data_IF_798188040128
#
_entry.id   IF_798188040128
#
_cell.length_a   1.000
_cell.length_b   1.000
_cell.length_c   1.000
_cell.angle_alpha   90.00
_cell.angle_beta   90.00
_cell.angle_gamma   90.00
#
_symmetry.space_group_name_H-M   'P 1'
#
loop_
_entity.id
_entity.type
_entity.pdbx_description
1 polymer ?
#
# COMPACT_ATOMS: atom_id res chain seq x y z
N UNK A 1 -24.48 -31.80 -7.91
CA UNK A 1 -22.78 -31.29 -8.33
C UNK A 1 -22.28 -30.85 -6.97
N UNK A 2 -20.96 -30.97 -6.61
CA UNK A 2 -20.13 -30.50 -5.59
C UNK A 2 -19.79 -29.03 -5.66
N UNK A 3 -20.21 -28.23 -4.40
CA UNK A 3 -20.06 -27.03 -4.55
C UNK A 3 -18.24 -26.61 -4.81
N UNK A 4 -18.89 -25.33 -5.72
CA UNK A 4 -17.24 -24.94 -5.96
C UNK A 4 -16.53 -24.45 -4.70
N UNK A 5 -14.95 -25.25 -4.27
CA UNK A 5 -14.17 -24.50 -3.11
C UNK A 5 -13.95 -23.23 -3.01
N UNK A 6 -13.98 -22.39 -1.96
CA UNK A 6 -13.85 -21.27 -1.93
C UNK A 6 -12.29 -21.02 -2.53
N UNK A 7 -11.37 -21.99 -1.82
CA UNK A 7 -9.82 -21.94 -2.33
C UNK A 7 -9.81 -22.24 -4.06
N UNK A 8 -10.59 -22.75 -4.83
CA UNK A 8 -10.49 -22.83 -6.10
C UNK A 8 -10.81 -21.45 -6.71
N UNK A 9 -11.97 -20.72 -6.02
CA UNK A 9 -12.16 -19.50 -6.80
C UNK A 9 -11.04 -18.43 -6.52
N UNK A 10 -10.44 -19.03 -5.19
CA UNK A 10 -9.31 -17.48 -5.47
C UNK A 10 -8.37 -17.94 -5.92
N UNK A 11 -8.09 -19.24 -6.04
CA UNK A 11 -7.17 -19.60 -7.24
C UNK A 11 -7.31 -19.40 -8.67
N UNK A 12 -8.42 -19.48 -9.20
CA UNK A 12 -9.04 -18.40 -9.95
C UNK A 12 -8.59 -16.89 -10.29
N UNK A 13 -9.11 -16.53 -9.37
CA UNK A 13 -8.52 -15.09 -9.50
C UNK A 13 -7.46 -14.51 -9.73
N UNK A 14 -6.20 -15.50 -8.86
CA UNK A 14 -4.71 -15.60 -8.74
C UNK A 14 -4.44 -15.26 -10.17
N UNK A 15 -5.01 -16.63 -10.61
CA UNK A 15 -4.42 -17.08 -12.61
C UNK A 15 -4.70 -16.24 -13.03
N UNK A 16 -6.37 -15.49 -13.16
CA UNK A 16 -6.41 -13.93 -14.39
C UNK A 16 -5.69 -13.45 -13.99
N UNK A 17 -5.11 -13.14 -12.76
CA UNK A 17 -4.35 -11.70 -12.63
C UNK A 17 -3.01 -11.67 -12.48
N UNK A 18 -2.56 -13.21 -12.80
CA UNK A 18 -0.79 -13.29 -12.74
C UNK A 18 -0.12 -12.08 -13.88
N UNK A 19 -0.58 -11.85 -15.04
CA UNK A 19 0.17 -11.27 -15.64
C UNK A 19 0.02 -9.92 -15.96
N UNK A 20 -1.50 -9.24 -14.76
CA UNK A 20 -1.46 -8.04 -14.92
C UNK A 20 -0.38 -7.22 -14.16
N UNK A 21 0.15 -6.08 -15.08
CA UNK A 21 0.82 -5.33 -14.51
C UNK A 21 0.81 -4.69 -13.62
N UNK A 22 -1.05 -3.96 -13.25
CA UNK A 22 -0.79 -3.45 -12.40
C UNK A 22 -0.39 -4.12 -10.57
N UNK A 23 -0.72 -5.16 -10.85
CA UNK A 23 -0.46 -6.20 -9.57
C UNK A 23 1.02 -6.42 -9.43
N UNK A 24 2.05 -6.22 -9.93
CA UNK A 24 2.89 -6.49 -10.33
C UNK A 24 3.65 -4.72 -10.25
N UNK A 25 3.34 -4.19 -10.51
CA UNK A 25 3.81 -2.70 -10.34
C UNK A 25 3.37 -2.03 -8.76
N UNK A 26 2.14 -2.37 -8.13
CA UNK A 26 1.72 -2.41 -7.00
C UNK A 26 2.66 -2.78 -6.10
N UNK A 27 3.34 -4.35 -6.25
CA UNK A 27 3.57 -5.19 -5.18
C UNK A 27 4.97 -5.38 -5.53
N UNK A 28 5.65 -4.83 -6.38
CA UNK A 28 7.45 -4.51 -6.48
C UNK A 28 7.29 -3.02 -6.29
N UNK A 29 6.35 -1.85 -6.23
CA UNK A 29 6.76 -0.42 -5.81
C UNK A 29 7.64 -0.24 -4.70
N UNK A 30 7.96 -0.99 -3.40
CA UNK A 30 8.30 -0.92 -2.50
C UNK A 30 9.83 -0.86 -2.70
N UNK A 31 10.15 -2.44 -3.48
CA UNK A 31 11.48 -3.06 -3.91
C UNK A 31 12.24 -1.91 -5.03
N UNK A 32 11.45 -1.70 -5.84
CA UNK A 32 12.27 -0.27 -6.65
C UNK A 32 12.54 0.53 -6.29
N UNK A 33 11.27 1.58 -5.42
CA UNK A 33 11.70 2.72 -4.41
C UNK A 33 13.22 2.60 -3.93
N UNK A 34 12.94 1.49 -2.93
CA UNK A 34 13.86 1.53 -2.37
C UNK A 34 15.37 1.18 -2.79
N UNK A 35 15.80 0.78 -3.96
CA UNK A 35 16.51 0.51 -4.85
C UNK A 35 17.30 1.81 -5.31
N UNK A 36 16.15 2.70 -6.21
CA UNK A 36 16.59 3.88 -6.37
C UNK A 36 17.34 4.58 -5.79
N UNK A 37 16.64 4.77 -4.14
CA UNK A 37 17.18 5.44 -3.20
C UNK A 37 18.25 5.05 -2.68
N UNK A 38 18.59 3.92 -2.97
CA UNK A 38 19.85 3.14 -2.05
C UNK A 38 21.00 3.92 -2.70
N UNK A 39 20.71 3.72 -4.50
CA UNK A 39 21.45 4.30 -4.95
C UNK A 39 21.92 5.90 -5.09
N UNK A 40 21.07 6.40 -5.09
CA UNK A 40 20.64 7.60 -4.83
C UNK A 40 21.62 8.27 -3.53
N UNK A 41 21.17 7.99 -2.61
CA UNK A 41 22.22 7.68 -1.45
C UNK A 41 23.82 7.66 -1.42
N UNK A 42 24.01 6.39 -2.06
CA UNK A 42 25.77 5.77 -2.68
C UNK A 42 26.03 7.06 -3.21
N UNK A 43 25.42 7.84 -4.77
CA UNK A 43 25.47 8.44 -5.24
C UNK A 43 26.31 10.05 -4.62
N UNK A 44 25.03 10.37 -3.89
CA UNK A 44 25.44 12.22 -3.12
C UNK A 44 26.75 11.63 -1.65
N UNK A 45 26.54 10.20 -1.19
CA UNK A 45 27.64 10.09 -0.33
C UNK A 45 28.72 8.98 -0.51
N UNK A 46 29.19 9.70 -1.92
CA UNK A 46 30.29 8.96 -2.19
C UNK A 46 31.91 9.13 -1.61
N UNK A 47 32.09 10.85 -1.35
CA UNK A 47 32.91 11.36 -0.58
C UNK A 47 32.76 10.25 0.99
N UNK A 48 31.88 10.43 1.74
CA UNK A 48 31.68 9.48 3.18
C UNK A 48 31.96 7.63 2.51
N UNK A 49 31.64 7.33 1.52
CA UNK A 49 32.43 5.62 1.23
C UNK A 49 33.96 6.29 1.46
N UNK A 50 34.52 6.79 0.90
CA UNK A 50 36.37 7.14 0.62
C UNK A 50 36.59 7.26 1.61
N UNK A 51 35.74 8.10 2.52
CA UNK A 51 36.23 8.68 3.80
C UNK A 51 35.67 8.61 5.18
N UNK A 52 35.58 7.27 5.61
CA UNK A 52 35.04 6.76 6.49
C UNK A 52 35.21 7.84 8.23
N UNK A 53 35.64 8.44 7.87
CA UNK A 53 36.26 9.35 9.24
C UNK A 53 35.16 10.61 9.89
N UNK A 54 34.38 10.45 8.72
CA UNK A 54 33.39 11.45 8.19
C UNK A 54 31.63 10.51 9.46
N UNK A 55 31.49 11.17 10.41
CA UNK A 55 31.03 10.46 11.44
C UNK A 55 29.47 11.42 11.09
N UNK A 56 28.29 11.05 11.45
CA UNK A 56 27.79 11.92 11.56
C UNK A 56 26.38 11.76 12.69
N UNK A 57 25.94 12.48 13.09
CA UNK A 57 25.16 12.88 14.77
C UNK A 57 23.73 12.55 14.53
N UNK A 58 22.97 11.98 13.48
CA UNK A 58 21.49 11.79 13.48
C UNK A 58 21.27 10.45 13.14
N UNK A 59 19.88 10.17 13.42
CA UNK A 59 19.49 8.45 12.98
C UNK A 59 19.25 8.51 11.83
N UNK A 60 20.19 7.48 10.97
CA UNK A 60 19.89 7.39 9.59
C UNK A 60 19.12 6.65 8.83
N UNK A 61 18.64 5.67 9.50
CA UNK A 61 17.23 5.21 9.56
C UNK A 61 16.12 6.30 9.04
N UNK A 62 16.02 6.71 9.62
CA UNK A 62 14.53 7.75 9.60
C UNK A 62 15.43 8.90 8.39
N UNK A 63 16.57 9.67 8.50
CA UNK A 63 16.95 10.70 7.94
C UNK A 63 17.16 10.69 6.39
N UNK A 64 18.08 9.48 6.65
CA UNK A 64 18.86 9.16 5.69
C UNK A 64 17.92 7.88 4.29
N UNK A 65 17.33 6.99 4.75
CA UNK A 65 16.21 6.15 4.64
C UNK A 65 14.69 6.54 4.59
N UNK A 66 14.40 6.41 5.71
CA UNK A 66 12.80 6.95 5.83
C UNK A 66 12.10 7.68 5.18
N UNK A 67 12.99 8.94 5.11
CA UNK A 67 12.93 10.49 5.29
C UNK A 67 12.42 10.61 3.37
N UNK A 68 13.14 9.41 2.24
CA UNK A 68 13.07 9.49 1.09
C UNK A 68 12.04 8.76 0.68
N UNK A 69 11.94 7.50 1.31
CA UNK A 69 11.52 6.56 0.82
C UNK A 69 9.91 6.47 1.12
N UNK A 70 9.19 7.01 2.29
CA UNK A 70 8.21 7.31 3.03
C UNK A 70 7.48 8.10 2.37
N UNK A 71 7.82 9.03 1.52
CA UNK A 71 7.60 10.49 0.97
C UNK A 71 6.77 10.28 -0.18
N UNK A 72 7.74 9.31 -1.24
CA UNK A 72 7.13 8.41 -2.28
C UNK A 72 6.06 7.15 -1.98
N UNK A 73 5.74 6.98 -0.87
CA UNK A 73 4.99 5.71 -0.22
C UNK A 73 3.68 6.81 -0.45
N UNK A 74 3.89 8.02 0.55
CA UNK A 74 2.33 8.27 0.94
C UNK A 74 1.81 9.31 -0.20
N UNK A 75 2.80 9.94 -1.43
CA UNK A 75 2.23 10.11 -2.70
C UNK A 75 2.08 9.21 -3.50
N UNK A 76 2.63 8.09 -3.31
CA UNK A 76 2.31 6.85 -5.38
C UNK A 76 1.29 5.97 -4.59
N UNK A 77 1.46 5.01 -3.31
CA UNK A 77 0.90 3.90 -2.74
C UNK A 77 -0.92 4.28 -2.81
N UNK A 78 -1.63 5.78 -2.37
CA UNK A 78 -2.95 5.22 -3.03
C UNK A 78 -3.40 5.67 -4.22
N UNK A 79 -2.67 6.11 -5.22
CA UNK A 79 -2.98 6.04 -6.67
C UNK A 79 -2.51 4.52 -7.04
N UNK A 80 -1.47 3.85 -6.55
CA UNK A 80 -1.41 2.61 -7.07
C UNK A 80 -2.28 1.90 -6.63
N UNK A 81 -3.00 2.19 -5.56
CA UNK A 81 -4.30 1.07 -5.02
C UNK A 81 -5.45 1.28 -5.72
N UNK A 82 -5.46 3.04 -6.36
CA UNK A 82 -6.65 2.62 -7.26
C UNK A 82 -6.24 2.15 -8.09
N UNK A 83 -5.57 2.00 -9.03
CA UNK A 83 -4.84 1.07 -10.28
C UNK A 83 -5.03 -0.06 -9.50
N UNK A 84 -5.10 -1.20 -8.61
CA UNK A 84 -4.59 -1.93 -8.37
C UNK A 84 -6.23 -2.17 -7.96
N UNK A 85 -7.10 -1.55 -7.74
CA UNK A 85 -8.35 -1.94 -7.11
C UNK A 85 -9.23 -1.71 -8.57
N UNK A 86 -9.35 -0.72 -9.81
CA UNK A 86 -9.49 -0.55 -10.73
C UNK A 86 -9.40 -2.15 -12.05
N UNK A 87 -7.84 -2.44 -11.72
CA UNK A 87 -7.51 -3.75 -12.46
C UNK A 87 -8.28 -4.95 -12.37
N UNK A 88 -9.17 -5.36 -10.97
CA UNK A 88 -9.77 -6.15 -10.13
C UNK A 88 -11.07 -6.27 -10.97
N UNK A 89 -11.49 -4.94 -11.38
CA UNK A 89 -12.74 -4.56 -11.71
C UNK A 89 -12.69 -4.99 -13.60
N UNK A 90 -11.72 -4.33 -14.11
CA UNK A 90 -11.00 -4.13 -15.71
C UNK A 90 -11.48 -5.63 -16.45
N UNK A 91 -10.76 -6.65 -15.27
CA UNK A 91 -11.18 -8.10 -16.13
C UNK A 91 -12.29 -8.38 -15.99
N UNK A 92 -13.24 -8.10 -15.24
CA UNK A 92 -14.52 -8.19 -15.18
C UNK A 92 -15.77 -8.08 -15.95
N UNK A 93 -14.86 -6.44 -16.40
CA UNK A 93 -15.64 -5.31 -17.39
C UNK A 93 -15.12 -5.96 -18.59
N UNK A 94 -14.38 -6.58 -18.89
CA UNK A 94 -13.66 -7.43 -20.80
C UNK A 94 -14.87 -8.70 -20.55
N UNK A 95 -14.96 -8.47 -21.45
CA UNK A 95 -16.20 -9.80 -22.15
C UNK A 95 -16.82 -9.98 -21.61
N UNK A 96 -18.05 -9.07 -21.01
CA UNK A 96 -19.15 -9.12 -19.82
C UNK A 96 -19.10 -10.18 -18.99
N UNK A 97 -17.78 -10.71 -18.04
CA UNK A 97 -17.14 -11.16 -17.40
C UNK A 97 -18.40 -11.00 -16.08
N UNK A 98 -18.69 -10.31 -16.01
CA UNK A 98 -19.68 -9.74 -14.36
C UNK A 98 -21.08 -10.62 -15.27
N UNK A 99 -21.29 -10.35 -16.11
CA UNK A 99 -22.79 -11.47 -16.60
C UNK A 99 -22.43 -12.71 -16.74
N UNK A 100 -21.14 -13.48 -17.02
CA UNK A 100 -20.68 -14.78 -17.68
C UNK A 100 -20.94 -14.84 -15.93
N UNK A 101 -20.00 -14.13 -14.41
CA UNK A 101 -20.10 -14.67 -13.82
C UNK A 101 -21.07 -15.12 -12.52
N UNK A 102 -22.39 -14.24 -12.96
CA UNK A 102 -23.55 -14.41 -11.72
C UNK A 102 -24.21 -15.85 -12.86
N UNK A 103 -24.11 -16.26 -14.06
CA UNK A 103 -24.56 -17.33 -14.66
C UNK A 103 -24.14 -18.60 -14.46
N UNK A 104 -23.17 -18.78 -13.62
CA UNK A 104 -22.01 -19.87 -12.75
C UNK A 104 -22.99 -20.56 -11.45
N UNK A 105 -23.08 -21.86 -11.65
CA UNK A 105 -24.20 -22.02 -9.98
C UNK A 105 -22.67 -21.73 -8.88
N UNK A 106 -22.64 -20.44 -8.42
CA UNK A 106 -21.57 -20.31 -7.56
C UNK A 106 -22.50 -19.04 -6.57
N UNK A 107 -21.78 -19.18 -5.42
CA UNK A 107 -22.46 -18.02 -4.53
C UNK A 107 -21.94 -16.99 -4.50
N UNK A 108 -22.61 -16.02 -5.13
CA UNK A 108 -21.68 -14.40 -4.56
C UNK A 108 -20.98 -13.87 -3.89
N UNK A 109 -21.76 -14.54 -2.71
CA UNK A 109 -20.43 -14.29 -1.43
C UNK A 109 -19.41 -15.00 -1.59
N UNK A 110 -19.27 -16.23 -2.09
CA UNK A 110 -17.89 -16.76 -2.17
C UNK A 110 -16.99 -16.42 -3.49
N UNK A 111 -17.64 -16.16 -4.14
CA UNK A 111 -17.22 -15.00 -5.21
C UNK A 111 -16.46 -13.60 -4.65
N UNK A 112 -17.46 -13.13 -4.54
CA UNK A 112 -16.92 -11.44 -3.78
C UNK A 112 -16.30 -11.64 -2.38
N UNK A 113 -16.09 -12.72 -1.93
CA UNK A 113 -14.94 -12.91 -0.51
C UNK A 113 -13.20 -13.66 -1.08
N UNK A 114 -13.42 -14.10 -2.34
CA UNK A 114 -12.52 -13.98 -2.87
C UNK A 114 -11.86 -13.20 -3.06
N UNK A 115 -11.91 -11.72 -3.70
CA UNK A 115 -11.51 -10.80 -4.44
C UNK A 115 -11.15 -10.15 -3.26
N UNK A 116 -12.12 -9.54 -2.04
CA UNK A 116 -11.63 -9.01 -0.68
C UNK A 116 -9.90 -10.19 -0.57
N UNK A 117 -10.18 -11.19 -0.63
CA UNK A 117 -8.78 -11.77 0.21
C UNK A 117 -7.67 -11.44 -0.49
N UNK A 118 -7.87 -11.88 -2.01
CA UNK A 118 -7.30 -11.28 -2.88
C UNK A 118 -6.41 -9.88 -2.66
N UNK A 119 -7.45 -9.06 -2.53
CA UNK A 119 -6.75 -7.50 -2.61
C UNK A 119 -5.89 -7.29 -1.27
N UNK A 120 -6.29 -8.48 -0.26
CA UNK A 120 -5.96 -7.79 1.53
C UNK A 120 -4.74 -8.64 1.06
N UNK A 121 -4.76 -9.68 -0.14
CA UNK A 121 -3.08 -10.55 -0.04
C UNK A 121 -2.12 -9.70 -0.81
N UNK A 122 -2.34 -9.07 -1.84
CA UNK A 122 -1.80 -8.45 -2.44
C UNK A 122 -0.90 -7.14 -1.92
N UNK A 123 -1.77 -6.45 -1.14
CA UNK A 123 -1.72 -5.61 0.09
C UNK A 123 -0.81 -5.71 0.98
N UNK A 124 -1.03 -6.81 1.66
CA UNK A 124 0.12 -7.64 2.78
C UNK A 124 1.43 -8.22 1.83
N UNK A 125 1.26 -8.75 0.75
CA UNK A 125 2.47 -9.22 -0.01
C UNK A 125 3.39 -7.87 -0.11
N UNK A 126 3.14 -6.93 -0.59
CA UNK A 126 3.48 -5.61 -1.03
C UNK A 126 4.28 -4.96 0.75
N UNK A 127 3.25 -4.90 2.00
CA UNK A 127 3.77 -3.90 2.89
C UNK A 127 4.97 -4.96 3.32
N UNK A 128 4.57 -6.67 3.45
CA UNK A 128 5.86 -7.12 3.62
C UNK A 128 7.17 -6.60 2.68
N UNK A 129 6.72 -6.94 1.46
CA UNK A 129 8.22 -6.81 0.98
C UNK A 129 9.07 -5.17 1.23
N UNK A 130 7.85 -4.36 1.55
CA UNK A 130 8.55 -2.76 2.00
C UNK A 130 9.07 -3.55 2.99
N UNK A 131 9.13 -3.88 3.87
CA UNK A 131 9.83 -4.34 5.29
C UNK A 131 11.07 -4.74 5.13
N UNK A 132 10.87 -5.55 4.27
CA UNK A 132 11.89 -6.28 4.15
C UNK A 132 13.31 -5.74 3.15
N UNK A 133 12.46 -4.99 2.29
CA UNK A 133 13.95 -4.28 1.81
C UNK A 133 13.82 -2.74 1.94
N UNK A 134 13.11 -2.57 3.26
CA UNK A 134 13.63 -1.31 3.77
C UNK A 134 14.75 -2.03 5.02
N UNK A 135 14.69 -2.79 5.77
CA UNK A 135 15.56 -3.60 6.29
C UNK A 135 16.76 -3.78 6.34
N UNK A 136 17.00 -4.72 4.70
CA UNK A 136 17.87 -5.17 3.89
C UNK A 136 18.36 -3.84 3.64
N UNK A 137 17.90 -2.76 2.97
CA UNK A 137 18.57 -1.41 2.67
C UNK A 137 19.62 -1.03 3.75
N UNK A 138 18.92 -0.50 5.26
CA UNK A 138 19.32 -0.17 5.87
C UNK A 138 20.94 -1.21 6.54
N UNK A 139 20.52 -2.32 6.62
CA UNK A 139 21.85 -3.52 6.75
C UNK A 139 23.02 -3.26 5.32
N UNK A 140 22.67 -2.81 4.01
CA UNK A 140 23.44 -2.75 3.08
C UNK A 140 24.19 -1.20 3.22
N UNK A 141 23.85 -0.70 3.42
CA UNK A 141 23.96 0.87 3.63
C UNK A 141 24.79 0.85 4.98
N UNK A 142 24.94 0.24 6.19
CA UNK A 142 25.75 0.21 7.31
C UNK A 142 27.41 -0.57 7.07
N UNK A 143 26.88 -1.24 6.22
CA UNK A 143 28.17 -1.87 5.66
C UNK A 143 29.02 -0.81 4.51
N UNK A 144 28.52 -0.02 3.92
CA UNK A 144 29.14 0.58 2.29
C UNK A 144 29.22 2.16 2.96
N UNK A 145 28.49 2.44 4.06
CA UNK A 145 28.75 3.79 4.53
C UNK A 145 28.94 3.82 6.00
N UNK A 146 29.79 2.87 6.58
CA UNK A 146 29.69 3.06 8.16
C UNK A 146 30.31 4.03 8.80
N UNK A 147 30.47 5.75 8.43
CA UNK A 147 30.38 7.02 8.91
C UNK A 147 29.16 7.06 9.57
N UNK A 148 28.05 6.33 9.30
CA UNK A 148 26.39 6.61 9.40
C UNK A 148 26.22 5.55 10.82
N UNK A 149 26.67 4.78 10.80
CA UNK A 149 26.74 3.91 12.09
C UNK A 149 25.23 3.34 12.36
N UNK A 150 24.51 2.90 11.06
CA UNK A 150 23.13 2.37 11.34
C UNK A 150 22.53 1.81 12.71
N UNK A 151 23.50 0.67 12.79
CA UNK A 151 23.91 -0.77 13.55
C UNK A 151 23.89 0.07 14.98
N UNK A 152 24.08 1.23 15.62
CA UNK A 152 23.87 2.02 17.06
C UNK A 152 22.46 2.58 17.20
N UNK A 153 21.90 2.71 15.86
CA UNK A 153 20.25 2.89 16.20
C UNK A 153 19.20 1.81 15.99
N UNK A 154 18.59 2.04 17.11
CA UNK A 154 17.36 0.41 17.16
C UNK A 154 15.99 1.28 16.65
N UNK A 155 15.49 0.92 15.71
CA UNK A 155 14.20 1.32 14.73
C UNK A 155 12.68 -0.09 14.75
N UNK A 156 13.54 -1.06 15.12
CA UNK A 156 12.77 -2.14 15.08
C UNK A 156 11.65 -1.68 15.13
N UNK A 157 10.98 -1.26 16.59
CA UNK A 157 9.32 -1.20 17.06
C UNK A 157 8.99 0.26 15.78
N UNK A 158 9.66 0.89 15.97
CA UNK A 158 9.27 2.18 14.64
C UNK A 158 8.77 1.58 13.48
N UNK A 159 9.98 0.90 12.83
CA UNK A 159 9.30 0.19 11.70
C UNK A 159 8.58 -0.78 11.55
N UNK A 160 8.35 -1.76 12.53
CA UNK A 160 7.06 -2.81 12.67
C UNK A 160 5.68 -1.94 12.56
N UNK A 161 5.97 -1.10 13.28
CA UNK A 161 4.43 -0.35 13.67
C UNK A 161 4.48 0.50 12.61
N UNK A 162 5.04 1.00 11.52
CA UNK A 162 4.95 1.62 10.06
C UNK A 162 4.39 0.98 9.70
N UNK A 163 4.56 -0.53 9.05
CA UNK A 163 4.41 -1.37 7.88
C UNK A 163 3.02 -1.92 8.13
N UNK A 164 2.86 -2.44 10.09
CA UNK A 164 1.60 -2.57 10.24
C UNK A 164 0.51 -1.38 9.84
N UNK A 165 0.64 -0.40 10.29
CA UNK A 165 -0.45 0.73 9.87
C UNK A 165 -0.58 0.94 8.46
N UNK A 166 0.54 1.09 7.67
CA UNK A 166 0.84 1.02 6.32
C UNK A 166 -0.72 0.16 5.71
N UNK A 167 -0.38 -1.01 6.05
CA UNK A 167 -1.01 -2.32 5.72
C UNK A 167 -2.58 -1.78 6.05
N UNK A 168 -3.08 -1.61 7.18
CA UNK A 168 -4.25 -0.91 7.89
C UNK A 168 -4.45 0.18 6.85
N UNK A 169 -3.58 1.45 6.35
CA UNK A 169 -4.03 2.68 5.38
C UNK A 169 -4.46 1.82 3.97
N UNK A 170 -3.85 1.14 4.11
CA UNK A 170 -3.29 1.10 2.42
C UNK A 170 -5.04 0.38 2.19
N UNK A 171 -5.26 -0.66 3.22
CA UNK A 171 -6.62 -1.49 2.82
C UNK A 171 -7.62 -0.49 2.62
N UNK A 172 -7.23 0.20 3.79
CA UNK A 172 -8.99 1.30 3.48
C UNK A 172 -8.68 2.03 2.52
N UNK A 173 -8.09 2.50 1.95
CA UNK A 173 -7.85 2.97 0.74
C UNK A 173 -8.29 2.54 -0.90
N UNK A 174 -7.65 1.28 -0.84
CA UNK A 174 -8.05 0.38 -1.60
C UNK A 174 -9.40 -0.25 -1.48
N UNK A 175 -10.33 -0.31 -0.41
CA UNK A 175 -11.79 -0.63 -0.62
C UNK A 175 -12.21 0.48 -0.71
N UNK A 176 -11.87 1.76 -0.54
CA UNK A 176 -12.64 2.88 -1.00
C UNK A 176 -12.63 2.72 -2.91
N UNK A 177 -11.26 2.67 -3.35
CA UNK A 177 -11.30 2.38 -4.53
C UNK A 177 -11.47 1.24 -5.15
N UNK A 178 -11.90 0.22 -4.64
CA UNK A 178 -12.73 -1.01 -4.99
C UNK A 178 -14.44 -0.61 -5.51
N UNK A 179 -15.04 0.19 -4.35
CA UNK A 179 -16.27 0.66 -4.58
C UNK A 179 -16.05 1.84 -5.73
N UNK A 180 -15.25 2.96 -6.11
CA UNK A 180 -15.38 3.77 -7.08
C UNK A 180 -15.27 2.80 -8.23
N UNK A 181 -14.39 1.92 -8.33
CA UNK A 181 -14.18 1.06 -9.64
C UNK A 181 -15.50 0.24 -9.94
N UNK A 182 -16.28 -0.32 -8.94
CA UNK A 182 -16.92 -0.78 -9.20
C UNK A 182 -18.74 -0.14 -9.40
N UNK A 183 -18.42 1.20 -9.04
CA UNK A 183 -19.64 2.01 -9.49
C UNK A 183 -19.22 2.50 -11.08
N UNK A 184 -17.96 2.82 -11.11
CA UNK A 184 -17.31 4.08 -12.61
C UNK A 184 -16.91 2.49 -13.13
N UNK A 185 -17.01 2.71 -14.44
CA UNK A 185 -16.32 1.72 -15.58
C UNK A 185 -15.07 2.55 -16.16
N UNK A 186 -15.16 3.59 -15.84
CA UNK A 186 -13.45 4.94 -16.21
C UNK A 186 -12.36 5.07 -15.60
N UNK A 187 -11.70 3.89 -15.83
CA UNK A 187 -10.02 3.80 -15.36
C UNK A 187 -9.85 5.62 -14.90
N UNK A 188 -10.21 6.39 -15.22
CA UNK A 188 -9.89 8.19 -14.84
C UNK A 188 -10.15 8.52 -13.73
N UNK A 189 -11.34 7.80 -13.57
CA UNK A 189 -12.54 8.76 -12.00
C UNK A 189 -11.93 7.80 -10.99
N UNK A 190 -11.67 6.56 -10.48
CA UNK A 190 -11.06 6.32 -9.51
C UNK A 190 -9.24 6.83 -8.82
N UNK A 191 -8.64 6.48 -10.06
CA UNK A 191 -7.35 7.39 -9.94
C UNK A 191 -7.50 8.59 -9.70
N UNK A 192 -7.99 9.84 -10.26
CA UNK A 192 -8.20 10.89 -10.27
C UNK A 192 -8.53 11.16 -9.13
N UNK A 193 -9.41 10.61 -8.50
CA UNK A 193 -10.20 10.95 -7.04
C UNK A 193 -8.97 10.06 -6.12
N UNK A 194 -8.04 9.38 -6.29
CA UNK A 194 -6.82 9.16 -5.35
C UNK A 194 -6.04 10.03 -5.35
N UNK A 195 -5.95 10.47 -6.45
CA UNK A 195 -4.80 11.23 -7.22
C UNK A 195 -5.30 13.20 -5.75
N UNK A 196 -6.54 13.39 -6.12
CA UNK A 196 -7.25 14.48 -5.65
C UNK A 196 -6.90 14.19 -3.91
N UNK A 197 -7.63 12.83 -3.72
CA UNK A 197 -7.77 13.18 -1.95
C UNK A 197 -6.01 12.90 -1.55
N UNK A 198 -5.37 12.60 -2.18
CA UNK A 198 -3.76 12.39 -1.54
C UNK A 198 -3.25 13.67 -1.06
N UNK A 199 -3.30 14.64 -2.61
CA UNK A 199 -2.95 16.26 -2.12
C UNK A 199 -3.68 16.94 -1.33
N UNK A 200 -5.16 16.32 -1.48
CA UNK A 200 -6.22 17.30 -0.57
C UNK A 200 -5.61 17.27 0.74
N UNK A 201 -5.37 15.59 1.04
CA UNK A 201 -4.75 14.96 2.83
C UNK A 201 -3.75 15.47 3.16
N UNK A 202 -2.91 15.92 2.17
CA UNK A 202 -1.29 16.48 2.48
C UNK A 202 -1.82 18.42 2.98
N UNK A 203 -2.90 18.83 2.21
CA UNK A 203 -3.00 20.45 2.50
C UNK A 203 -3.50 20.77 3.75
N UNK A 204 -4.71 19.60 3.91
CA UNK A 204 -5.36 19.55 4.89
C UNK A 204 -4.37 19.00 6.55
N UNK A 205 -3.14 18.66 6.68
CA UNK A 205 -2.64 18.07 7.56
C UNK A 205 -2.36 18.58 8.90
N UNK A 206 -2.73 20.08 9.11
CA UNK A 206 -2.34 20.74 10.06
C UNK A 206 -3.96 20.86 10.86
N UNK A 207 -4.69 20.36 10.29
CA UNK A 207 -6.25 20.12 10.70
C UNK A 207 -6.61 19.32 11.96
N UNK A 208 -7.24 19.43 12.86
CA UNK A 208 -7.22 18.25 13.68
C UNK A 208 -8.05 16.97 13.20
N UNK A 209 -9.31 17.55 12.25
CA UNK A 209 -9.93 16.15 11.71
C UNK A 209 -9.05 15.49 10.98
N UNK A 210 -8.12 15.27 10.35
CA UNK A 210 -7.69 15.13 9.37
C UNK A 210 -7.48 13.50 9.55
N UNK A 211 -7.71 12.82 10.51
CA UNK A 211 -7.98 11.40 10.86
C UNK A 211 -8.88 10.85 10.09
N UNK A 212 -10.02 11.67 10.05
CA UNK A 212 -10.96 11.13 9.05
C UNK A 212 -11.07 11.02 7.77
N UNK A 213 -9.73 11.15 6.93
CA UNK A 213 -8.98 10.99 5.42
C UNK A 213 -8.43 10.00 5.43
N UNK A 214 -8.79 8.42 4.81
CA UNK A 214 -7.52 7.46 5.29
C UNK A 214 -6.61 8.04 4.38
N UNK A 215 -7.08 8.53 2.74
CA UNK A 215 -5.42 8.99 1.94
C UNK A 215 -4.42 9.83 2.80
N UNK A 216 -4.82 10.43 4.07
CA UNK A 216 -4.04 11.06 4.61
C UNK A 216 -2.99 10.81 5.69
N UNK A 217 -3.50 9.62 6.09
CA UNK A 217 -2.86 8.62 6.73
C UNK A 217 -1.70 8.42 6.90
N UNK A 218 -0.98 7.85 5.29
CA UNK A 218 0.61 7.47 5.18
C UNK A 218 1.39 9.10 5.61
N UNK A 219 1.29 10.24 4.91
CA UNK A 219 2.01 11.11 5.12
C UNK A 219 1.90 11.38 6.86
N UNK A 220 1.09 11.34 7.54
CA UNK A 220 0.83 10.92 9.37
C UNK A 220 1.59 9.64 9.40
N UNK A 221 1.69 8.94 9.16
CA UNK A 221 2.87 7.68 9.42
C UNK A 221 4.04 8.32 9.49
N UNK A 222 4.47 8.98 8.29
CA UNK A 222 6.09 9.19 7.59
C UNK A 222 6.66 10.90 9.07
N UNK A 223 5.39 11.54 9.53
CA UNK A 223 5.76 12.50 10.27
C UNK A 223 5.63 11.38 11.70
N UNK A 224 5.08 10.66 12.24
CA UNK A 224 5.39 9.54 13.44
C UNK A 224 6.77 8.78 13.29
N UNK A 225 6.78 8.90 11.83
CA UNK A 225 8.27 8.36 12.21
C UNK A 225 9.29 9.30 12.15
N UNK A 226 9.56 10.26 11.69
CA UNK A 226 10.65 11.45 11.65
C UNK A 226 10.54 11.74 13.37
N UNK A 227 9.52 11.79 13.81
CA UNK A 227 9.31 12.21 15.12
C UNK A 227 10.07 10.59 16.39
N UNK A 228 10.32 9.69 15.51
CA UNK A 228 10.36 8.41 16.57
C UNK A 228 9.78 7.79 18.07
N UNK A 229 8.33 8.03 17.18
CA UNK A 229 7.24 7.68 17.87
C UNK A 229 5.71 7.60 16.97
N UNK A 230 5.38 6.28 16.87
CA UNK A 230 4.19 5.72 16.29
C UNK A 230 3.22 4.91 17.27
N UNK A 231 2.20 5.50 17.83
CA UNK A 231 1.30 5.01 18.30
C UNK A 231 0.50 4.30 17.92
N UNK A 232 -0.83 3.19 18.21
CA UNK A 232 -1.84 3.31 17.77
C UNK A 232 -2.97 4.61 17.61
N UNK A 233 -3.51 5.36 16.76
CA UNK A 233 -4.15 6.49 17.04
C UNK A 233 -5.59 6.29 16.46
N UNK A 234 -6.41 7.60 16.16
CA UNK A 234 -7.89 7.32 15.83
C UNK A 234 -7.72 7.03 15.04
N UNK A 235 -6.79 7.79 13.92
CA UNK A 235 -7.26 7.28 12.33
C UNK A 235 -6.60 6.04 12.42
N UNK A 236 -6.03 5.23 12.71
CA UNK A 236 -6.20 4.05 12.71
C UNK A 236 -7.17 3.25 12.79
N UNK A 237 -8.35 3.47 13.98
CA UNK A 237 -9.27 3.06 14.31
C UNK A 237 -10.41 3.23 13.06
N UNK A 238 -10.44 4.43 12.91
CA UNK A 238 -11.11 5.02 11.70
C UNK A 238 -10.70 3.85 10.31
N UNK A 239 -9.36 4.33 9.98
CA UNK A 239 -9.09 3.29 8.63
C UNK A 239 -9.69 1.57 8.68
N UNK A 240 -9.71 1.30 9.97
CA UNK A 240 -9.99 -0.35 10.09
C UNK A 240 -11.92 -0.32 10.22
N UNK A 241 -12.50 1.47 10.39
CA UNK A 241 -13.77 1.31 10.68
C UNK A 241 -14.79 1.47 8.35
N UNK A 242 -13.24 2.09 8.23
CA UNK A 242 -13.48 2.18 6.45
C UNK A 242 -13.43 0.70 6.35
N UNK A 243 -12.33 0.27 6.13
CA UNK A 243 -12.30 -1.28 5.34
C UNK A 243 -13.82 -2.02 5.90
N UNK A 244 -13.99 -2.22 7.17
CA UNK A 244 -15.34 -2.67 7.10
C UNK A 244 -16.88 -2.09 7.03
N UNK A 245 -16.70 -0.95 6.44
CA UNK A 245 -17.82 -0.37 5.95
C UNK A 245 -17.97 -0.47 4.55
N UNK A 246 -16.57 -0.34 3.82
CA UNK A 246 -16.88 -0.47 2.70
C UNK A 246 -16.69 -1.85 1.91
N UNK A 247 -15.78 -2.66 2.69
CA UNK A 247 -16.57 -3.74 2.11
C UNK A 247 -17.76 -4.57 2.12
N UNK A 248 -19.08 -3.96 3.16
CA UNK A 248 -20.88 -3.77 3.01
C UNK A 248 -20.85 -3.38 1.67
N UNK A 249 -20.48 -2.09 1.88
CA UNK A 249 -20.98 -1.51 0.47
C UNK A 249 -20.59 -2.40 -0.39
N UNK A 250 -19.40 -2.69 -1.05
CA UNK A 250 -18.61 -2.94 -2.48
C UNK A 250 -19.86 -4.25 -2.28
N UNK A 251 -19.92 -5.15 -1.25
CA UNK A 251 -20.45 -6.32 -1.72
C UNK A 251 -22.58 -5.91 -2.45
N UNK A 252 -23.39 -5.53 -1.75
CA UNK A 252 -24.65 -4.77 -2.11
C UNK A 252 -24.22 -4.44 -3.93
N UNK A 253 -23.04 -3.36 -4.02
CA UNK A 253 -22.81 -2.93 -5.31
C UNK A 253 -22.67 -4.13 -6.39
N UNK A 254 -21.61 -4.90 -5.70
CA UNK A 254 -21.45 -6.02 -6.79
C UNK A 254 -22.48 -6.94 -6.95
N UNK A 255 -23.21 -7.34 -5.61
CA UNK A 255 -24.78 -7.99 -6.29
C UNK A 255 -25.80 -7.33 -7.40
N UNK A 256 -25.73 -6.33 -7.61
CA UNK A 256 -26.15 -5.17 -7.78
C UNK A 256 -26.26 -5.25 -9.90
N UNK A 257 -24.76 -5.71 -10.31
CA UNK A 257 -24.21 -5.48 -11.22
C UNK A 257 -24.83 -6.52 -12.11
N UNK A 258 -25.54 -6.16 -13.33
CA UNK A 258 -25.87 -7.20 -14.35
C UNK A 258 -24.56 -6.93 -15.48
#
# INVERSE_FOLDING_TARGET
MKPVSFFTILKSEHYKLRFNIAIWLFLLFPFFITLCIDVYILFKHADAVNNPAITFDYNPWVWLLGRYIFEFYALLYPILAAVLSYSLCDVEYKNYGFRLLFTRPMSKVTVYSSKIVFLLEIIFISSLIGYLTFLLSGFALDKLLPGYKFSSYNVNTLMVSYFLYLFIALSAVSFIQYNLSLIFKSFVLPIGFAGFMTIFGIIAQNKDYIYLIPYSTLWRLNYGFYNGTISFSKGEYVNIAFVLFFIIISFFVFIRKK
#
